data_IF_027176370278
#
_entry.id   IF_027176370278
#
_cell.length_a   1.000
_cell.length_b   1.000
_cell.length_c   1.000
_cell.angle_alpha   90.00
_cell.angle_beta   90.00
_cell.angle_gamma   90.00
#
_symmetry.space_group_name_H-M   'P 1'
#
loop_
_entity.id
_entity.type
_entity.pdbx_description
1 polymer ?
#
# COMPACT_ATOMS: atom_id res chain seq x y z
N UNK A 1 -0.77 12.63 -8.77
CA UNK A 1 -2.27 12.50 -7.23
C UNK A 1 -2.46 14.00 -6.59
N UNK A 2 -3.21 14.23 -6.43
CA UNK A 2 -3.24 15.66 -5.40
C UNK A 2 -3.89 14.58 -3.97
N UNK A 3 -3.46 14.85 -2.64
CA UNK A 3 -3.65 13.97 -1.64
C UNK A 3 -3.89 14.95 -0.94
N UNK A 4 -5.36 14.82 -0.18
CA UNK A 4 -5.51 15.65 1.17
C UNK A 4 -5.72 14.81 2.58
N UNK A 5 -4.98 15.08 3.62
CA UNK A 5 -4.85 14.98 4.87
C UNK A 5 -5.42 15.32 5.69
N UNK A 6 -6.00 14.21 6.59
CA UNK A 6 -7.19 14.16 8.11
C UNK A 6 -6.70 14.01 9.39
N UNK A 7 -7.19 14.20 10.21
CA UNK A 7 -7.04 13.91 11.52
C UNK A 7 -7.96 12.99 11.80
N UNK A 8 -8.40 12.16 12.90
CA UNK A 8 -9.63 11.86 13.14
C UNK A 8 -9.29 11.58 14.72
N UNK A 9 -9.43 11.89 15.62
CA UNK A 9 -9.74 11.43 16.98
C UNK A 9 -11.10 10.74 17.74
N UNK A 10 -11.08 9.75 17.92
CA UNK A 10 -12.26 9.29 18.81
C UNK A 10 -12.76 10.05 20.18
N UNK A 11 -13.80 11.21 20.25
CA UNK A 11 -13.59 11.81 21.71
C UNK A 11 -14.62 11.24 22.35
N UNK A 12 -15.89 10.31 22.45
CA UNK A 12 -16.21 9.89 22.90
C UNK A 12 -16.74 8.60 22.33
N UNK A 13 -17.81 7.77 23.38
CA UNK A 13 -18.34 6.82 23.47
C UNK A 13 -19.72 6.63 24.15
N UNK A 14 -20.97 6.07 22.60
CA UNK A 14 -21.75 5.85 23.81
C UNK A 14 -22.97 4.62 23.42
N UNK A 15 -22.41 3.37 24.39
CA UNK A 15 -22.56 1.75 23.77
C UNK A 15 -21.51 1.61 23.07
N UNK A 16 -21.87 1.30 21.67
CA UNK A 16 -21.11 0.76 20.77
C UNK A 16 -21.10 1.55 19.83
N UNK A 17 -21.35 2.62 19.85
CA UNK A 17 -20.94 3.44 18.78
C UNK A 17 -20.24 4.61 19.51
N UNK A 18 -19.28 4.78 19.08
CA UNK A 18 -18.08 6.30 18.90
C UNK A 18 -18.29 7.36 18.04
N UNK A 19 -18.31 8.62 18.28
CA UNK A 19 -18.19 9.51 17.76
C UNK A 19 -16.59 10.21 17.76
N UNK A 20 -16.22 10.16 16.27
CA UNK A 20 -15.36 10.93 15.64
C UNK A 20 -15.22 12.42 15.77
N UNK A 21 -14.05 13.08 16.01
CA UNK A 21 -14.21 14.39 15.60
C UNK A 21 -12.81 14.27 13.98
N UNK A 22 -13.28 14.99 13.03
CA UNK A 22 -12.24 14.72 11.82
C UNK A 22 -11.86 16.40 11.53
N UNK A 23 -10.54 16.28 11.37
CA UNK A 23 -9.79 17.61 10.69
C UNK A 23 -9.24 17.23 10.15
N UNK A 24 -9.54 18.43 9.17
CA UNK A 24 -8.89 18.77 7.82
C UNK A 24 -7.17 19.49 8.38
N UNK A 25 -5.79 18.95 7.67
CA UNK A 25 -4.72 19.24 8.13
C UNK A 25 -4.31 19.93 6.85
N UNK A 26 -3.55 21.62 6.58
CA UNK A 26 -3.16 22.00 5.96
C UNK A 26 -1.97 22.17 5.68
N UNK A 27 -1.10 20.88 6.25
CA UNK A 27 0.49 20.87 6.70
C UNK A 27 0.90 20.89 5.23
N UNK A 28 1.80 22.25 4.97
CA UNK A 28 2.93 22.29 3.62
C UNK A 28 3.54 21.27 3.83
N UNK A 29 4.28 19.88 3.00
CA UNK A 29 5.39 18.75 2.65
C UNK A 29 5.37 18.13 3.61
N UNK A 30 4.38 16.79 3.71
CA UNK A 30 4.78 15.41 3.57
C UNK A 30 5.70 15.12 2.74
N UNK A 31 7.14 14.85 3.08
CA UNK A 31 8.39 15.01 2.28
C UNK A 31 7.86 13.74 0.99
N UNK A 32 7.86 14.60 -0.25
CA UNK A 32 7.34 13.36 -2.06
C UNK A 32 5.93 13.73 -2.28
N UNK A 33 5.36 14.29 -0.93
CA UNK A 33 3.64 14.54 -1.74
C UNK A 33 3.14 16.26 -1.60
N UNK A 34 2.77 16.03 -2.42
CA UNK A 34 2.10 18.00 -2.16
C UNK A 34 0.14 17.49 -1.74
N UNK A 35 0.15 18.12 -0.84
CA UNK A 35 -1.96 18.55 -0.60
C UNK A 35 -2.57 19.19 -1.96
N UNK A 36 -3.60 18.87 -2.07
CA UNK A 36 -4.84 19.62 -3.45
C UNK A 36 -5.36 20.89 -1.93
N UNK A 37 -4.89 21.78 -2.61
CA UNK A 37 -5.57 22.78 -1.85
C UNK A 37 -7.54 22.76 -2.21
N UNK A 38 -8.30 21.92 -1.59
CA UNK A 38 -9.31 21.66 -1.57
C UNK A 38 -9.86 23.15 -0.31
N UNK A 39 -11.33 23.88 -0.93
CA UNK A 39 -11.86 24.86 -0.91
C UNK A 39 -12.64 24.60 0.05
N UNK A 40 -12.13 23.60 1.41
CA UNK A 40 -12.77 23.41 2.21
C UNK A 40 -12.57 24.74 3.52
N UNK A 41 -13.58 24.86 3.58
CA UNK A 41 -13.58 26.25 4.44
C UNK A 41 -13.82 25.78 6.14
N UNK A 42 -14.50 24.94 6.49
CA UNK A 42 -14.53 24.38 7.79
C UNK A 42 -13.61 23.26 8.21
N UNK A 43 -12.30 23.74 9.01
CA UNK A 43 -11.66 22.61 9.58
C UNK A 43 -11.84 21.45 10.05
N UNK A 44 -13.12 21.06 10.54
CA UNK A 44 -13.68 20.50 11.66
C UNK A 44 -15.08 19.91 11.20
N UNK A 45 -15.24 18.41 11.61
CA UNK A 45 -16.28 18.35 11.62
C UNK A 45 -16.82 16.47 12.67
N UNK A 46 -18.11 15.91 12.90
CA UNK A 46 -17.82 15.28 13.89
C UNK A 46 -19.11 14.27 12.66
N UNK A 47 -18.35 13.08 12.94
CA UNK A 47 -19.61 11.33 12.37
C UNK A 47 -19.55 10.25 13.81
N UNK A 48 -20.15 9.90 13.64
CA UNK A 48 -20.87 8.78 14.67
C UNK A 48 -20.17 7.83 13.42
N UNK A 49 -20.23 6.62 14.33
CA UNK A 49 -19.47 5.07 13.60
C UNK A 49 -19.60 4.30 14.68
N UNK A 50 -20.35 3.02 14.32
CA UNK A 50 -20.70 1.89 15.06
C UNK A 50 -19.53 0.64 14.42
N UNK A 51 -18.36 0.03 15.27
CA UNK A 51 -17.55 -0.97 14.52
C UNK A 51 -18.39 -1.95 14.26
N UNK A 52 -20.14 -2.44 14.92
CA UNK A 52 -20.75 -3.49 15.16
C UNK A 52 -21.44 -3.65 13.58
N UNK A 53 -22.28 -2.39 13.78
CA UNK A 53 -23.25 -2.21 12.47
C UNK A 53 -23.07 -2.02 11.32
N UNK A 54 -21.41 -1.04 11.60
CA UNK A 54 -21.04 -0.43 10.09
C UNK A 54 -21.60 0.78 9.70
N UNK A 55 -22.63 1.05 10.83
CA UNK A 55 -23.11 2.36 10.24
C UNK A 55 -22.47 3.79 10.57
N UNK A 56 -22.42 4.50 9.55
CA UNK A 56 -21.70 5.65 10.32
C UNK A 56 -22.65 6.93 9.65
N UNK A 57 -22.66 8.10 10.21
CA UNK A 57 -23.67 8.79 10.57
C UNK A 57 -22.83 10.30 10.26
N UNK A 58 -22.91 11.03 9.27
CA UNK A 58 -22.42 12.52 9.51
C UNK A 58 -23.46 13.32 10.61
N UNK A 59 -22.87 14.20 11.68
CA UNK A 59 -23.52 15.21 12.40
C UNK A 59 -23.34 16.23 12.04
N UNK A 60 -23.07 16.99 11.52
CA UNK A 60 -23.03 18.61 10.86
C UNK A 60 -23.16 18.65 9.26
N UNK A 61 -23.58 19.31 9.04
CA UNK A 61 -23.53 19.58 7.28
C UNK A 61 -22.55 20.77 7.26
N UNK A 62 -21.50 21.20 6.48
CA UNK A 62 -20.49 22.04 6.37
C UNK A 62 -19.41 20.99 5.06
N UNK A 63 -18.66 21.88 4.46
CA UNK A 63 -17.84 21.86 3.38
C UNK A 63 -16.68 20.63 3.56
N UNK A 64 -16.60 20.26 5.02
CA UNK A 64 -15.57 19.12 5.40
C UNK A 64 -16.74 17.78 4.83
N UNK A 65 -17.91 17.96 5.47
CA UNK A 65 -18.72 16.97 5.50
C UNK A 65 -18.73 16.35 4.08
N UNK A 66 -19.30 17.36 3.57
CA UNK A 66 -19.53 17.14 2.32
C UNK A 66 -18.57 16.21 1.15
N UNK A 67 -17.24 16.78 1.33
CA UNK A 67 -16.03 16.29 1.06
C UNK A 67 -16.08 14.90 1.51
N UNK A 68 -16.15 14.46 2.58
CA UNK A 68 -16.54 13.09 3.16
C UNK A 68 -16.98 12.35 2.66
N UNK A 69 -18.53 12.84 2.28
CA UNK A 69 -19.51 12.35 1.40
C UNK A 69 -19.27 11.61 0.39
N UNK A 70 -18.60 12.51 -0.66
CA UNK A 70 -18.33 12.37 -1.79
C UNK A 70 -16.99 11.32 -2.04
N UNK A 71 -16.49 11.15 -0.59
CA UNK A 71 -15.18 10.53 -0.16
C UNK A 71 -15.92 9.04 0.85
N UNK A 72 -17.05 8.73 0.82
CA UNK A 72 -17.39 7.90 1.97
C UNK A 72 -17.06 6.43 1.47
N UNK A 73 -16.72 6.25 0.61
CA UNK A 73 -16.24 4.83 0.23
C UNK A 73 -14.48 4.58 0.90
N UNK A 74 -13.75 5.40 0.66
CA UNK A 74 -12.44 5.77 1.05
C UNK A 74 -12.70 5.89 2.37
N UNK A 75 -13.33 6.70 3.02
CA UNK A 75 -13.80 6.40 4.98
C UNK A 75 -14.38 5.65 5.04
N UNK A 76 -15.10 4.87 4.61
CA UNK A 76 -16.00 3.55 5.31
C UNK A 76 -14.88 2.59 5.56
N UNK A 77 -14.02 1.84 3.95
CA UNK A 77 -12.56 1.66 4.16
C UNK A 77 -11.61 1.57 5.37
N UNK A 78 -11.59 2.77 5.63
CA UNK A 78 -10.33 2.99 6.59
C UNK A 78 -11.12 2.93 8.01
N UNK A 79 -12.01 3.21 8.53
CA UNK A 79 -13.03 2.87 9.53
C UNK A 79 -13.48 1.16 9.52
N UNK A 80 -14.07 0.33 8.69
CA UNK A 80 -14.27 -0.92 8.65
C UNK A 80 -13.06 -2.11 8.83
N UNK A 81 -12.04 -1.48 8.24
CA UNK A 81 -10.63 -2.48 8.45
C UNK A 81 -9.94 -2.13 9.84
N UNK A 82 -10.56 -1.40 10.25
CA UNK A 82 -10.14 -1.10 11.90
C UNK A 82 -10.24 -2.64 12.81
N UNK A 83 -9.82 -3.40 13.66
CA UNK A 83 -10.03 -4.26 14.49
C UNK A 83 -10.94 -2.73 15.46
N UNK A 84 -12.22 -4.01 15.81
CA UNK A 84 -12.70 -3.63 16.85
C UNK A 84 -12.21 -3.30 18.17
N UNK A 85 -11.61 -3.78 18.34
CA UNK A 85 -11.22 -3.56 20.01
C UNK A 85 -10.13 -2.48 19.80
N UNK A 86 -9.97 -1.88 18.81
CA UNK A 86 -8.76 -0.35 18.25
C UNK A 86 -9.71 0.56 18.22
N UNK A 87 -10.60 0.71 18.67
CA UNK A 87 -12.09 1.63 18.77
C UNK A 87 -11.80 2.05 20.49
N UNK A 88 -10.95 3.07 21.09
CA UNK A 88 -11.36 3.78 22.34
C UNK A 88 -11.19 5.66 22.35
N UNK A 89 -11.68 5.76 23.22
CA UNK A 89 -11.42 7.56 23.71
C UNK A 89 -10.49 8.05 23.45
N UNK A 90 -9.83 8.52 22.95
CA UNK A 90 -8.36 9.23 23.17
C UNK A 90 -7.49 8.42 21.92
N UNK A 91 -7.97 7.61 20.76
CA UNK A 91 -7.25 7.16 19.94
C UNK A 91 -7.49 8.46 18.29
N UNK A 92 -6.05 8.28 18.32
CA UNK A 92 -5.68 9.17 17.18
C UNK A 92 -5.17 8.58 16.09
N UNK A 93 -5.68 9.07 14.80
CA UNK A 93 -5.04 8.38 13.34
C UNK A 93 -4.69 9.68 12.46
N UNK A 94 -3.92 9.74 11.47
CA UNK A 94 -3.74 10.57 10.25
C UNK A 94 -3.98 9.90 9.16
N UNK A 95 -5.19 9.92 8.17
CA UNK A 95 -5.30 9.36 6.80
C UNK A 95 -5.52 10.57 5.65
N UNK A 96 -5.49 9.91 4.74
CA UNK A 96 -5.42 10.26 3.80
C UNK A 96 -6.26 9.73 2.40
N UNK A 97 -6.92 10.72 1.84
CA UNK A 97 -7.43 10.58 0.21
C UNK A 97 -6.56 10.83 -0.52
N UNK A 98 -6.97 10.18 -1.80
CA UNK A 98 -6.54 10.45 -2.87
C UNK A 98 -7.47 11.07 -3.59
N UNK A 99 -7.54 12.61 -4.07
CA UNK A 99 -8.54 13.11 -5.32
C UNK A 99 -8.69 12.33 -6.44
N UNK A 100 -9.98 12.26 -6.69
CA UNK A 100 -10.39 11.23 -7.68
C UNK A 100 -9.38 10.19 -7.82
N UNK A 101 -9.31 9.38 -6.94
CA UNK A 101 -8.66 7.65 -6.65
C UNK A 101 -9.39 6.55 -7.41
N UNK A 102 -9.38 6.16 -8.38
CA UNK A 102 -9.94 5.10 -8.79
C UNK A 102 -10.18 4.31 -8.11
N UNK A 103 -10.95 4.09 -6.83
CA UNK A 103 -11.00 2.63 -6.01
C UNK A 103 -11.07 1.21 -6.21
N UNK A 104 -11.99 1.35 -7.52
CA UNK A 104 -12.23 0.25 -8.32
C UNK A 104 -11.23 -0.55 -8.63
N UNK A 105 -10.63 0.53 -9.76
CA UNK A 105 -9.61 -0.32 -10.53
C UNK A 105 -8.44 -0.43 -9.84
N UNK A 106 -7.61 0.14 -8.07
CA UNK A 106 -6.75 -0.05 -7.94
C UNK A 106 -7.14 -1.33 -7.33
N UNK A 107 -8.60 -1.90 -6.90
CA UNK A 107 -8.87 -3.31 -6.12
C UNK A 107 -9.00 -4.41 -7.11
N UNK A 108 -8.84 -3.94 -8.51
CA UNK A 108 -9.43 -4.90 -9.99
C UNK A 108 -7.74 -5.65 -9.80
N UNK A 109 -8.23 -6.81 -10.23
CA UNK A 109 -6.87 -7.71 -10.56
C UNK A 109 -6.30 -7.82 -11.63
N UNK A 110 -7.35 -7.50 -12.79
CA UNK A 110 -6.56 -7.25 -14.07
C UNK A 110 -6.24 -6.40 -14.49
N UNK A 111 -5.97 -4.69 -13.93
CA UNK A 111 -5.20 -4.27 -13.77
C UNK A 111 -4.01 -4.02 -13.29
N UNK A 112 -2.99 -3.21 -14.25
CA UNK A 112 -1.82 -2.66 -13.47
C UNK A 112 -2.00 -1.28 -13.38
N UNK A 113 -1.32 -1.37 -11.75
CA UNK A 113 -1.13 -0.44 -10.68
C UNK A 113 0.07 0.42 -10.76
N UNK A 114 0.43 1.29 -11.15
CA UNK A 114 1.41 2.29 -11.61
C UNK A 114 1.59 3.36 -10.04
N UNK A 115 3.04 3.48 -9.72
CA UNK A 115 3.72 3.86 -8.88
C UNK A 115 4.90 4.40 -9.56
N UNK A 116 4.66 5.90 -9.96
CA UNK A 116 5.68 7.15 -11.00
C UNK A 116 6.17 7.96 -9.44
N UNK A 117 7.38 7.70 -9.25
CA UNK A 117 8.45 8.62 -8.60
C UNK A 117 9.44 9.34 -9.46
N UNK A 118 9.35 9.47 -10.40
CA UNK A 118 10.48 10.33 -11.59
C UNK A 118 10.20 11.78 -11.09
N UNK A 119 8.85 12.22 -10.91
CA UNK A 119 8.48 13.37 -10.90
C UNK A 119 8.43 14.17 -9.76
N UNK A 120 8.20 15.24 -9.63
CA UNK A 120 7.95 16.48 -7.83
C UNK A 120 6.96 15.70 -6.91
N UNK A 121 5.82 15.28 -7.79
CA UNK A 121 4.91 14.36 -6.82
C UNK A 121 4.82 12.98 -7.35
N UNK A 122 4.77 12.42 -6.81
CA UNK A 122 4.40 11.08 -6.53
C UNK A 122 3.19 10.79 -7.22
N UNK A 123 2.95 9.99 -8.37
CA UNK A 123 1.73 10.07 -8.87
C UNK A 123 1.41 8.19 -8.88
N UNK A 124 0.03 8.03 -8.94
CA UNK A 124 -0.08 6.44 -8.70
C UNK A 124 -1.69 6.32 -9.56
N UNK A 125 -1.40 5.24 -10.26
CA UNK A 125 -2.79 5.36 -11.06
C UNK A 125 -3.44 4.11 -11.75
N UNK A 126 -4.31 3.72 -12.38
CA UNK A 126 -4.21 2.55 -12.54
C UNK A 126 -4.78 2.14 -14.33
N UNK A 127 -4.00 0.90 -15.09
CA UNK A 127 -4.33 1.77 -16.67
C UNK A 127 -4.51 -0.60 -17.04
N UNK A 128 -5.03 -0.64 -18.15
CA UNK A 128 -5.44 -1.87 -18.53
C UNK A 128 -4.46 -2.84 -18.83
N UNK A 129 -3.24 -2.10 -19.98
CA UNK A 129 -2.21 -3.12 -20.23
C UNK A 129 -1.05 -1.78 -19.80
N UNK A 130 -0.03 -2.38 -19.47
CA UNK A 130 1.37 -1.65 -19.31
C UNK A 130 2.40 -1.71 -20.31
N UNK A 131 3.39 -0.63 -20.01
CA UNK A 131 4.18 -0.87 -21.46
C UNK A 131 5.28 -1.85 -21.78
N UNK A 132 5.38 -1.76 -23.19
CA UNK A 132 5.65 -3.07 -23.73
C UNK A 132 6.75 -2.72 -24.19
N UNK A 133 8.12 -2.03 -23.43
CA UNK A 133 9.37 -2.02 -23.22
C UNK A 133 9.80 -1.55 -22.10
N UNK A 134 9.65 -2.68 -21.23
CA UNK A 134 10.03 -2.38 -19.24
C UNK A 134 10.62 -3.66 -18.99
N UNK A 135 11.80 -3.41 -18.14
CA UNK A 135 12.62 -4.53 -17.61
C UNK A 135 11.30 -4.94 -16.84
N UNK A 136 10.88 -6.54 -16.42
CA UNK A 136 10.24 -7.06 -15.95
C UNK A 136 10.75 -7.94 -14.59
N UNK A 137 10.27 -7.44 -12.88
CA UNK A 137 11.31 -9.04 -12.06
C UNK A 137 9.48 -9.28 -12.07
N UNK A 138 10.19 -10.70 -12.13
CA UNK A 138 8.95 -11.70 -11.36
C UNK A 138 9.37 -12.10 -10.11
N UNK A 139 8.66 -12.22 -9.02
CA UNK A 139 8.99 -12.43 -7.66
C UNK A 139 7.75 -13.69 -6.80
N UNK A 140 8.42 -14.51 -6.33
CA UNK A 140 7.90 -15.48 -5.14
C UNK A 140 8.40 -15.90 -4.16
N UNK A 141 7.86 -16.17 -2.98
CA UNK A 141 8.60 -16.18 -1.90
C UNK A 141 8.37 -17.80 -1.40
N UNK A 142 8.86 -18.56 -0.53
CA UNK A 142 9.17 -19.52 0.04
C UNK A 142 9.01 -19.31 1.57
N UNK A 143 8.66 -20.01 2.57
CA UNK A 143 8.42 -19.87 4.23
C UNK A 143 7.87 -21.21 4.96
N UNK A 144 8.87 -21.94 5.33
CA UNK A 144 8.58 -22.89 6.03
C UNK A 144 8.74 -22.87 7.77
N UNK A 145 7.28 -22.71 8.14
CA UNK A 145 6.92 -22.18 9.41
C UNK A 145 7.37 -22.99 10.78
N UNK A 146 7.18 -24.24 10.27
CA UNK A 146 7.97 -25.02 11.47
C UNK A 146 9.50 -25.28 11.82
N UNK A 147 10.02 -25.13 10.56
CA UNK A 147 11.93 -24.97 10.60
C UNK A 147 12.00 -23.43 10.73
N UNK A 148 11.37 -22.43 10.22
CA UNK A 148 11.59 -20.76 10.75
C UNK A 148 13.26 -21.04 9.61
N UNK A 149 12.68 -21.50 8.72
CA UNK A 149 13.28 -20.74 7.33
C UNK A 149 12.52 -20.50 5.98
N UNK A 150 12.96 -19.63 5.08
CA UNK A 150 12.04 -19.45 3.95
C UNK A 150 13.74 -18.77 3.12
N UNK A 151 13.14 -19.12 1.91
CA UNK A 151 13.67 -17.79 0.85
C UNK A 151 12.91 -17.49 -0.12
N UNK A 152 13.20 -16.92 -1.49
CA UNK A 152 12.42 -15.80 -2.05
C UNK A 152 13.87 -16.38 -3.54
N UNK A 153 12.78 -16.39 -4.79
CA UNK A 153 13.55 -16.08 -6.07
C UNK A 153 12.84 -14.89 -6.48
N UNK A 154 13.48 -14.61 -7.62
CA UNK A 154 12.73 -13.84 -8.56
C UNK A 154 13.67 -13.71 -10.19
N UNK A 155 13.31 -13.51 -11.20
CA UNK A 155 13.47 -13.44 -12.17
C UNK A 155 13.27 -12.23 -13.15
N UNK A 156 14.55 -12.07 -14.11
CA UNK A 156 14.41 -10.45 -14.22
C UNK A 156 14.74 -10.71 -15.70
N UNK A 157 13.44 -10.25 -16.27
CA UNK A 157 14.10 -10.05 -18.17
C UNK A 157 14.05 -8.49 -18.53
N UNK A 158 15.11 -8.75 -19.27
CA UNK A 158 15.96 -7.35 -19.82
C UNK A 158 14.96 -7.17 -21.15
N UNK A 159 15.22 -5.61 -21.72
CA UNK A 159 14.50 -4.89 -22.77
C UNK A 159 14.51 -5.87 -24.04
N UNK A 160 15.73 -7.19 -24.03
CA UNK A 160 16.04 -7.58 -25.25
C UNK A 160 15.39 -9.38 -25.37
N UNK A 161 14.60 -9.46 -24.27
CA UNK A 161 13.82 -10.80 -23.43
C UNK A 161 14.85 -11.74 -22.69
N UNK A 162 16.20 -11.34 -22.46
CA UNK A 162 17.05 -11.99 -21.70
C UNK A 162 16.60 -11.92 -20.31
N UNK A 163 16.05 -13.71 -19.75
CA UNK A 163 16.45 -14.00 -18.14
C UNK A 163 17.47 -13.97 -17.39
N UNK A 164 17.57 -13.54 -16.38
CA UNK A 164 18.46 -14.08 -15.17
C UNK A 164 18.00 -13.80 -13.87
N UNK A 165 17.89 -15.55 -13.37
CA UNK A 165 17.29 -16.12 -12.02
C UNK A 165 18.53 -16.02 -11.13
N UNK A 166 17.42 -15.35 -9.70
CA UNK A 166 18.52 -15.50 -8.68
C UNK A 166 17.25 -16.00 -7.12
N UNK A 167 18.13 -16.67 -6.55
CA UNK A 167 17.32 -17.15 -5.51
C UNK A 167 18.31 -16.78 -3.54
N UNK A 168 17.47 -16.64 -2.95
CA UNK A 168 18.21 -16.50 -1.95
C UNK A 168 17.64 -17.03 -0.27
N UNK A 169 18.24 -17.35 0.36
CA UNK A 169 18.10 -18.36 1.61
C UNK A 169 17.76 -17.09 2.61
N UNK A 170 16.78 -17.35 3.33
CA UNK A 170 16.69 -16.50 4.60
C UNK A 170 16.14 -17.04 5.87
N UNK A 171 16.32 -16.10 6.92
CA UNK A 171 16.45 -16.85 8.58
C UNK A 171 15.38 -15.96 9.27
N UNK A 172 14.14 -16.88 9.99
CA UNK A 172 13.31 -15.83 10.90
C UNK A 172 12.39 -14.58 9.89
N UNK A 173 12.28 -14.83 8.59
CA UNK A 173 11.46 -14.08 7.87
C UNK A 173 10.30 -14.88 7.62
N UNK A 174 9.03 -14.65 7.60
CA UNK A 174 7.64 -15.24 7.49
C UNK A 174 7.45 -14.93 5.61
N UNK A 175 6.55 -15.91 5.22
CA UNK A 175 6.09 -15.30 3.55
C UNK A 175 5.72 -14.29 3.51
N UNK A 176 5.33 -12.98 3.94
CA UNK A 176 5.06 -11.65 3.41
C UNK A 176 6.45 -10.96 3.33
N UNK A 177 7.24 -11.69 4.23
CA UNK A 177 8.77 -10.83 4.11
C UNK A 177 9.46 -11.35 2.68
N UNK A 178 9.52 -12.80 2.19
CA UNK A 178 10.07 -13.28 1.93
C UNK A 178 9.60 -12.96 0.55
N UNK A 179 8.19 -12.65 0.18
CA UNK A 179 8.17 -12.25 -0.80
C UNK A 179 8.44 -10.85 -1.27
N UNK A 180 8.09 -9.51 -0.13
CA UNK A 180 8.95 -8.25 -0.04
C UNK A 180 10.51 -8.46 -0.55
N UNK A 181 11.54 -9.39 -0.23
CA UNK A 181 12.37 -9.71 0.04
C UNK A 181 12.75 -9.88 -1.17
N UNK A 182 11.89 -10.36 -2.41
CA UNK A 182 12.08 -10.85 -3.44
C UNK A 182 11.99 -9.48 -4.67
N UNK A 183 10.91 -8.79 -4.16
CA UNK A 183 10.37 -7.67 -4.76
C UNK A 183 12.12 -6.50 -4.40
N UNK A 184 12.55 -6.18 -3.41
CA UNK A 184 13.28 -5.14 -2.71
C UNK A 184 14.49 -5.91 -3.82
N UNK A 185 14.67 -7.13 -3.47
CA UNK A 185 16.36 -7.56 -4.25
C UNK A 185 16.39 -7.57 -5.78
N UNK A 186 15.24 -7.61 -6.60
CA UNK A 186 14.83 -7.17 -8.03
C UNK A 186 15.18 -5.68 -8.18
N UNK A 187 14.41 -4.96 -7.42
CA UNK A 187 15.30 -3.30 -8.00
C UNK A 187 16.58 -3.04 -7.33
N UNK A 188 17.34 -3.33 -6.02
CA UNK A 188 18.55 -3.27 -5.80
C UNK A 188 19.59 -3.55 -6.92
N UNK A 189 19.19 -4.97 -7.52
CA UNK A 189 20.04 -5.73 -9.49
C UNK A 189 19.04 -4.35 -10.56
N UNK A 190 18.40 -3.87 -10.71
CA UNK A 190 17.92 -3.05 -11.21
C UNK A 190 18.14 -1.59 -10.82
N UNK A 191 19.16 -1.16 -9.93
CA UNK A 191 19.68 0.34 -9.08
C UNK A 191 19.40 0.95 -10.11
N UNK A 192 19.90 1.38 -11.44
CA UNK A 192 20.26 2.18 -12.72
C UNK A 192 19.30 1.96 -13.69
N UNK A 193 17.69 1.22 -13.37
CA UNK A 193 16.87 1.20 -14.20
C UNK A 193 16.01 2.22 -13.93
N UNK A 194 15.43 3.08 -14.43
CA UNK A 194 14.22 3.73 -14.00
C UNK A 194 12.65 3.04 -14.46
N UNK A 195 12.44 2.25 -15.46
CA UNK A 195 11.23 1.81 -15.69
C UNK A 195 11.13 0.09 -15.51
N UNK A 196 10.11 -0.17 -14.24
CA UNK A 196 10.21 -1.50 -13.86
C UNK A 196 9.03 -2.10 -13.68
N UNK A 197 8.44 -3.10 -14.58
CA UNK A 197 7.37 -3.84 -14.15
C UNK A 197 7.86 -5.18 -12.87
N UNK A 198 7.04 -4.55 -11.49
CA UNK A 198 6.76 -6.14 -10.65
C UNK A 198 5.69 -7.12 -11.17
N UNK A 199 5.90 -8.41 -11.43
CA UNK A 199 5.08 -9.22 -11.61
C UNK A 199 5.00 -10.06 -10.57
N UNK A 200 3.74 -10.14 -9.51
CA UNK A 200 4.37 -11.06 -8.31
C UNK A 200 2.61 -11.52 -7.92
N UNK A 201 2.40 -12.26 -7.25
CA UNK A 201 0.98 -12.66 -6.98
C UNK A 201 0.94 -12.01 -5.22
N UNK A 202 1.83 -11.20 -4.79
CA UNK A 202 1.59 -11.29 -3.31
C UNK A 202 0.74 -9.45 -3.90
N UNK A 203 -0.10 -9.48 -2.85
CA UNK A 203 -1.09 -8.50 -2.24
C UNK A 203 -0.50 -7.46 -1.53
N UNK A 204 0.84 -8.32 -0.94
CA UNK A 204 1.30 -7.40 -0.01
C UNK A 204 2.39 -6.68 -0.13
N UNK A 205 2.96 -6.64 -1.27
CA UNK A 205 3.99 -6.00 -1.99
C UNK A 205 3.61 -4.95 -2.47
N UNK A 206 2.28 -5.47 -3.85
CA UNK A 206 1.92 -4.33 -4.65
C UNK A 206 1.07 -3.07 -3.69
N UNK A 207 -0.02 -3.57 -2.89
CA UNK A 207 -0.55 -3.27 -1.57
C UNK A 207 0.17 -2.06 -0.63
N UNK A 208 0.82 -2.58 -0.28
CA UNK A 208 1.58 -2.27 0.81
C UNK A 208 2.71 -0.71 0.30
N UNK A 209 3.16 -0.73 -0.78
CA UNK A 209 4.07 0.43 -1.64
C UNK A 209 2.91 1.12 -1.91
N UNK A 210 1.86 1.13 -3.01
CA UNK A 210 0.86 1.91 -3.56
C UNK A 210 -0.30 2.62 -2.83
N UNK A 211 -0.14 1.84 -1.42
CA UNK A 211 -1.55 2.35 -0.59
C UNK A 211 -1.41 2.82 0.44
N UNK A 212 0.31 1.80 1.35
CA UNK A 212 -0.09 2.11 2.93
C UNK A 212 1.11 2.79 3.18
N UNK A 213 2.08 2.36 2.50
CA UNK A 213 3.68 2.77 3.40
C UNK A 213 3.17 4.61 3.32
N UNK A 214 2.40 5.28 2.47
CA UNK A 214 2.28 6.61 2.71
C UNK A 214 1.44 7.30 4.16
N UNK A 215 0.04 6.32 4.40
CA UNK A 215 -0.09 6.39 5.50
C UNK A 215 0.69 6.00 6.78
N UNK A 216 1.74 4.81 6.81
CA UNK A 216 2.11 4.62 7.57
C UNK A 216 3.03 5.68 7.90
N UNK A 217 4.19 6.51 6.92
CA UNK A 217 5.12 7.11 7.27
C UNK A 217 4.34 8.61 7.79
N UNK A 218 3.29 9.20 7.57
CA UNK A 218 2.30 10.20 8.28
C UNK A 218 2.17 9.79 10.07
N UNK A 219 1.84 8.58 10.27
CA UNK A 219 1.62 8.01 11.37
C UNK A 219 2.90 7.35 12.74
N UNK A 220 4.13 7.77 11.46
CA UNK A 220 5.34 7.46 12.56
C UNK A 220 5.32 5.83 12.64
N UNK A 221 5.43 5.12 11.44
CA UNK A 221 5.20 3.71 11.13
C UNK A 221 4.20 2.77 12.18
N UNK A 222 2.90 3.80 12.27
CA UNK A 222 1.77 3.14 13.09
C UNK A 222 0.86 2.99 11.80
N UNK A 223 0.12 1.21 11.77
CA UNK A 223 -1.13 1.13 11.31
C UNK A 223 -1.89 1.40 11.55
N UNK A 224 -3.63 1.62 11.38
CA UNK A 224 -4.70 2.28 11.36
C UNK A 224 -5.41 2.10 12.35
N UNK A 225 -4.46 0.91 13.51
CA UNK A 225 -5.01 0.44 14.74
C UNK A 225 -4.27 0.49 15.58
N UNK A 226 -2.96 1.28 15.45
CA UNK A 226 -2.11 1.96 16.11
C UNK A 226 -1.16 0.95 17.10
N UNK A 227 -0.97 -0.15 16.36
CA UNK A 227 0.16 -1.22 16.04
C UNK A 227 1.20 -0.67 15.55
N UNK A 228 2.79 -0.88 15.51
CA UNK A 228 3.96 -0.68 14.90
C UNK A 228 3.97 -1.49 13.45
N UNK A 229 4.30 -0.86 12.74
CA UNK A 229 3.73 -1.74 10.91
C UNK A 229 5.36 -2.79 11.41
N UNK A 230 4.91 -4.20 10.69
CA UNK A 230 5.54 -4.91 10.56
C UNK A 230 6.80 -4.68 9.75
N UNK A 231 7.81 -4.51 10.24
CA UNK A 231 8.75 -4.93 8.87
C UNK A 231 9.41 -3.32 8.32
N UNK A 232 9.14 -2.71 9.38
CA UNK A 232 9.53 -1.73 8.88
C UNK A 232 10.55 -0.85 8.15
N UNK A 233 11.96 -1.45 8.77
CA UNK A 233 13.12 -1.40 7.80
C UNK A 233 13.22 -2.10 6.51
N UNK A 234 12.33 -2.93 6.15
CA UNK A 234 12.48 -3.38 5.01
C UNK A 234 11.44 -2.50 4.04
N UNK A 235 10.08 -2.21 4.56
CA UNK A 235 9.54 -1.14 4.21
C UNK A 235 10.06 0.02 3.78
N UNK A 236 11.23 0.70 4.59
CA UNK A 236 11.96 1.76 4.22
C UNK A 236 12.76 1.77 3.21
N UNK A 237 13.52 0.59 3.13
CA UNK A 237 14.67 0.36 2.50
C UNK A 237 13.60 0.45 0.47
N UNK A 238 12.53 -0.74 0.96
CA UNK A 238 12.15 -0.86 -0.51
C UNK A 238 10.92 0.38 -1.26
N UNK A 239 10.47 1.62 0.04
CA UNK A 239 10.50 2.75 -0.72
C UNK A 239 11.05 3.61 -1.31
N UNK A 240 12.68 3.47 -0.90
CA UNK A 240 14.01 3.87 -0.96
C UNK A 240 14.16 3.52 -2.37
N UNK A 241 14.37 2.60 -2.35
CA UNK A 241 14.54 1.94 -3.90
C UNK A 241 13.61 2.24 -4.75
N UNK A 242 12.47 2.61 -4.63
CA UNK A 242 11.44 3.05 -5.88
C UNK A 242 11.49 4.43 -5.96
N UNK A 243 12.82 5.46 -5.25
CA UNK A 243 12.63 6.90 -5.33
C UNK A 243 13.66 7.19 -6.84
N UNK A 244 13.05 8.01 -7.95
CA UNK A 244 13.22 8.15 -8.95
C UNK A 244 12.53 7.54 -10.22
N UNK A 245 11.66 6.18 -10.06
CA UNK A 245 11.30 5.13 -10.64
C UNK A 245 10.23 5.43 -11.24
N UNK A 246 9.75 4.74 -12.23
CA UNK A 246 8.32 4.30 -12.71
C UNK A 246 8.34 2.49 -12.13
N UNK A 247 7.42 2.23 -11.75
CA UNK A 247 6.99 1.03 -10.97
C UNK A 247 5.48 0.84 -11.62
N UNK A 248 5.55 -0.34 -12.29
CA UNK A 248 4.39 -1.01 -12.69
C UNK A 248 4.30 -2.41 -11.83
N UNK A 249 3.24 -2.22 -11.09
CA UNK A 249 2.27 -4.06 -10.46
C UNK A 249 1.42 -4.33 -11.01
N UNK A 250 1.92 -6.00 -12.10
CA UNK A 250 0.85 -6.66 -12.56
C UNK A 250 0.92 -7.46 -11.56
N UNK A 251 -0.12 -7.58 -10.80
CA UNK A 251 -0.59 -8.80 -10.19
C UNK A 251 -1.07 -10.25 -11.28
N UNK A 252 -0.51 -11.47 -10.95
CA UNK A 252 -0.97 -12.47 -11.52
C UNK A 252 -1.76 -13.31 -9.77
N UNK A 253 -2.58 -14.42 -10.66
CA UNK A 253 -2.35 -15.21 -9.90
C UNK A 253 -1.82 -15.89 -9.72
N UNK A 254 -1.42 -16.82 -7.84
CA UNK A 254 -0.44 -17.89 -7.24
C UNK A 254 -1.30 -18.97 -7.71
N UNK A 255 0.00 -20.09 -8.41
CA UNK A 255 -0.39 -21.38 -9.23
C UNK A 255 -1.10 -20.95 -10.51
N UNK A 256 -0.99 -19.76 -11.08
CA UNK A 256 -1.75 -20.12 -12.78
C UNK A 256 -0.32 -20.50 -13.38
N UNK A 257 -0.68 -20.23 -14.83
CA UNK A 257 -0.24 -20.59 -16.04
C UNK A 257 0.74 -19.91 -16.19
N UNK A 258 1.34 -18.42 -15.22
CA UNK A 258 2.12 -18.01 -15.44
C UNK A 258 3.86 -18.39 -15.11
N UNK A 259 4.36 -18.76 -16.03
CA UNK A 259 5.62 -19.71 -16.31
C UNK A 259 6.88 -19.28 -15.54
N UNK A 260 7.25 -17.64 -15.41
CA UNK A 260 8.15 -17.09 -14.74
C UNK A 260 7.74 -17.20 -13.74
N UNK A 261 6.55 -16.42 -12.98
CA UNK A 261 6.16 -17.06 -11.54
C UNK A 261 6.18 -18.34 -11.34
N UNK A 262 5.81 -19.38 -11.80
CA UNK A 262 5.63 -20.87 -11.60
C UNK A 262 7.60 -21.52 -11.14
N UNK A 263 8.20 -20.39 -11.93
CA UNK A 263 9.72 -20.61 -11.97
C UNK A 263 10.33 -20.33 -10.69
N UNK A 264 9.88 -18.62 -10.28
CA UNK A 264 10.23 -18.44 -9.00
C UNK A 264 9.60 -19.34 -8.08
N UNK A 265 8.31 -19.84 -7.43
CA UNK A 265 7.92 -20.58 -6.90
C UNK A 265 8.69 -21.54 -6.55
N UNK A 266 9.11 -22.40 -7.48
CA UNK A 266 10.15 -23.71 -7.80
C UNK A 266 11.18 -23.44 -6.97
N UNK A 267 12.29 -22.11 -7.96
CA UNK A 267 13.59 -21.68 -6.84
C UNK A 267 13.35 -21.39 -5.65
N UNK A 268 12.11 -20.30 -5.19
CA UNK A 268 11.95 -20.19 -3.89
C UNK A 268 11.91 -21.15 -2.96
N UNK A 269 10.95 -22.78 -3.18
CA UNK A 269 11.13 -23.72 -2.41
C UNK A 269 11.97 -25.15 -2.45
N UNK A 270 12.58 -24.78 -3.58
CA UNK A 270 14.07 -25.48 -3.66
C UNK A 270 15.33 -24.80 -2.57
N UNK A 271 15.23 -23.35 -2.78
CA UNK A 271 16.29 -23.26 -1.55
C UNK A 271 15.77 -22.93 -0.31
N UNK A 272 14.52 -23.18 -0.27
CA UNK A 272 14.26 -23.40 1.21
C UNK A 272 14.62 -24.52 2.24
N UNK A 273 14.41 -25.90 1.47
CA UNK A 273 15.08 -26.97 1.79
C UNK A 273 16.59 -26.63 2.30
#
# INVERSE_FOLDING_TARGET
MKMVIFSMEIVEQHGEVYKIRIEHKDEENIQGYVQSNIGINNKKTYVEFSPRSKELRFLEENSLTDYLKENEYQFRKLLHNKRPRSYYVGFKLIFSFRDKKDVAGFNDRTKIVVLDKRGYEVDSYVMDKGEDTIYKIYTDGSFLEKQNKGAFALIIEDLEGNYKIHSEKVFGSGSSQTELMAAMKGLELLKEVEKIRIVTDSQYVRKGLTEWIMCWKINGWLTANGEKVKDVDNWVKFDKLTDGKYIEFQWVKGHSDHFENTLCDLYAKDATQ
#
